data_IF_677135789129
#
_entry.id   IF_677135789129
#
_cell.length_a   1.000
_cell.length_b   1.000
_cell.length_c   1.000
_cell.angle_alpha   90.00
_cell.angle_beta   90.00
_cell.angle_gamma   90.00
#
_symmetry.space_group_name_H-M   'P 1'
#
loop_
_entity.id
_entity.type
_entity.pdbx_description
1 polymer ?
#
# COMPACT_ATOMS: atom_id res chain seq x y z
N UNK A 1 13.49 7.17 -0.57
CA UNK A 1 13.12 6.87 1.01
C UNK A 1 12.04 7.59 1.71
N UNK A 2 11.46 8.47 1.27
CA UNK A 2 10.60 9.48 2.46
C UNK A 2 9.38 8.66 1.92
N UNK A 3 8.55 8.38 0.83
CA UNK A 3 7.14 7.80 1.10
C UNK A 3 7.28 6.51 1.95
N UNK A 4 8.18 5.77 2.01
CA UNK A 4 7.62 4.08 2.68
C UNK A 4 8.16 4.75 4.43
N UNK A 5 9.33 5.57 4.85
CA UNK A 5 9.06 5.92 6.40
C UNK A 5 7.87 7.03 6.66
N UNK A 6 7.44 7.71 5.76
CA UNK A 6 6.11 8.31 6.08
C UNK A 6 4.87 6.99 6.28
N UNK A 7 4.80 6.18 5.48
CA UNK A 7 3.74 4.87 5.77
C UNK A 7 3.97 4.34 7.25
N UNK A 8 5.38 4.23 7.16
CA UNK A 8 5.82 3.38 8.15
C UNK A 8 5.35 4.34 9.95
N UNK A 9 5.30 5.10 10.09
CA UNK A 9 5.29 6.19 10.51
C UNK A 9 3.89 6.36 11.17
N UNK A 10 3.19 6.86 10.10
CA UNK A 10 1.27 6.94 9.77
C UNK A 10 0.96 5.60 10.46
N UNK A 11 1.29 4.48 9.90
CA UNK A 11 0.80 3.22 10.73
C UNK A 11 0.83 3.24 11.92
N UNK A 12 2.31 3.04 12.53
CA UNK A 12 3.13 3.16 13.64
C UNK A 12 2.11 3.80 14.87
N UNK A 13 1.83 4.90 14.52
CA UNK A 13 0.88 6.15 15.27
C UNK A 13 -0.39 5.99 15.43
N UNK A 14 -1.15 4.57 14.55
CA UNK A 14 -2.78 4.21 14.79
C UNK A 14 -2.61 2.68 14.76
N UNK A 15 -1.52 2.14 15.01
CA UNK A 15 -0.93 0.47 15.37
C UNK A 15 -1.92 0.32 17.24
N UNK A 16 -2.07 0.89 17.59
CA UNK A 16 -2.89 0.60 19.10
C UNK A 16 -4.52 0.67 18.91
N UNK A 17 -4.97 1.28 18.01
CA UNK A 17 -6.30 1.49 17.86
C UNK A 17 -7.01 1.22 16.61
N UNK A 18 -6.13 0.92 15.46
CA UNK A 18 -6.61 0.02 14.19
C UNK A 18 -6.44 -1.32 14.30
N UNK A 19 -7.98 -1.86 13.12
CA UNK A 19 -7.66 -3.24 13.42
C UNK A 19 -7.11 -3.92 11.93
N UNK A 20 -6.19 -2.86 11.43
CA UNK A 20 -5.78 -3.42 10.23
C UNK A 20 -5.34 -1.64 9.37
N UNK A 21 -4.74 -2.11 8.20
CA UNK A 21 -4.56 -1.05 7.44
C UNK A 21 -4.46 -1.24 5.94
N UNK A 22 -5.67 -0.41 4.98
CA UNK A 22 -5.64 -0.70 4.22
C UNK A 22 -4.58 0.34 3.11
N UNK A 23 -3.87 -0.07 2.44
CA UNK A 23 -2.58 0.97 1.65
C UNK A 23 -3.36 1.04 0.39
N UNK A 24 -3.33 1.73 -0.16
CA UNK A 24 -3.92 2.32 -1.55
C UNK A 24 -2.94 3.09 -2.47
N UNK A 25 -2.78 2.22 -3.71
CA UNK A 25 -1.85 2.95 -4.58
C UNK A 25 -0.66 2.69 -4.83
N UNK A 26 0.23 2.05 -3.30
CA UNK A 26 1.62 1.43 -3.36
C UNK A 26 1.54 -0.14 -2.72
N UNK A 27 2.35 -0.80 -3.26
CA UNK A 27 3.56 -0.85 -3.76
C UNK A 27 2.92 -0.42 -5.53
N UNK A 28 4.14 0.55 -6.53
CA UNK A 28 3.40 0.46 -7.57
C UNK A 28 4.66 -0.06 -8.70
N UNK A 29 5.77 -0.44 -7.84
CA UNK A 29 6.71 -1.16 -8.16
C UNK A 29 7.60 -2.56 -7.45
N UNK A 30 7.86 -3.65 -7.85
CA UNK A 30 8.46 -4.14 -7.15
C UNK A 30 9.05 -4.40 -5.77
N UNK A 31 10.54 -3.82 -6.57
CA UNK A 31 11.50 -3.26 -5.30
C UNK A 31 10.67 -2.40 -4.09
N UNK A 32 9.61 -1.51 -4.03
CA UNK A 32 9.08 -0.92 -2.90
C UNK A 32 8.08 -1.62 -2.32
N UNK A 33 7.99 -2.85 -2.82
CA UNK A 33 6.71 -3.86 -2.30
C UNK A 33 8.24 -4.72 -1.89
N UNK A 34 9.04 -5.43 -1.87
CA UNK A 34 10.32 -5.62 -1.12
C UNK A 34 11.22 -5.19 0.45
N UNK A 35 10.89 -3.10 0.13
CA UNK A 35 11.31 -2.87 0.93
C UNK A 35 10.31 -2.26 2.08
N UNK A 36 8.60 -2.47 1.85
CA UNK A 36 7.99 -2.37 2.56
C UNK A 36 7.74 -3.56 3.68
N UNK A 37 7.91 -5.39 2.68
CA UNK A 37 8.00 -6.39 3.73
C UNK A 37 9.57 -6.53 4.74
N UNK A 38 10.44 -5.33 3.99
CA UNK A 38 11.56 -5.53 5.05
C UNK A 38 11.66 -4.41 5.98
N UNK A 39 10.88 -3.25 6.16
CA UNK A 39 11.00 -2.03 7.23
C UNK A 39 9.72 -1.93 7.48
N UNK A 40 8.65 -2.64 7.70
CA UNK A 40 7.13 -2.38 7.56
C UNK A 40 6.59 -3.94 8.27
N UNK A 41 6.09 -4.97 7.62
CA UNK A 41 5.43 -6.19 7.52
C UNK A 41 5.39 -6.98 6.04
N UNK A 42 5.38 -7.82 6.06
CA UNK A 42 4.33 -8.50 5.09
C UNK A 42 2.86 -8.41 5.04
N UNK A 43 2.79 -7.72 3.35
CA UNK A 43 0.93 -7.92 3.18
C UNK A 43 0.19 -8.88 3.89
N UNK A 44 -1.14 -8.92 4.39
CA UNK A 44 -1.67 -10.18 4.38
C UNK A 44 -3.02 -10.24 3.58
N UNK A 45 -3.27 -9.40 2.84
CA UNK A 45 -3.80 -9.17 1.47
C UNK A 45 -3.39 -8.26 0.87
N UNK A 46 -3.93 -9.25 -0.73
CA UNK A 46 -3.23 -8.25 -1.78
C UNK A 46 -4.71 -7.90 -2.60
N UNK A 47 -5.13 -7.04 -3.00
CA UNK A 47 -7.01 -6.56 -3.17
C UNK A 47 -6.15 -6.30 -4.81
N UNK A 48 -6.04 -7.07 -5.91
CA UNK A 48 -6.02 -6.81 -7.73
C UNK A 48 -7.21 -6.54 -8.45
N UNK A 49 -7.62 -4.79 -8.19
CA UNK A 49 -9.02 -4.46 -8.52
C UNK A 49 -8.77 -4.22 -10.66
N UNK A 50 -9.00 -5.11 -10.98
CA UNK A 50 -8.45 -5.13 -13.10
C UNK A 50 -9.61 -4.75 -13.09
N UNK A 51 -9.48 -3.65 -14.13
CA UNK A 51 -10.33 -2.80 -14.86
C UNK A 51 -9.74 -2.79 -16.14
N UNK A 52 -10.82 -2.74 -17.12
CA UNK A 52 -10.14 -2.59 -18.60
C UNK A 52 -9.94 -1.25 -19.04
N UNK A 53 -8.87 -0.83 -19.71
CA UNK A 53 -8.57 0.36 -19.86
C UNK A 53 -9.14 1.14 -20.44
N UNK A 54 -10.55 0.99 -21.15
CA UNK A 54 -11.74 1.87 -21.77
C UNK A 54 -12.57 2.18 -20.85
N UNK A 55 -12.72 1.46 -19.66
CA UNK A 55 -13.31 1.49 -18.36
C UNK A 55 -12.66 2.42 -17.53
N UNK A 56 -11.35 2.54 -17.28
CA UNK A 56 -9.99 3.30 -16.45
C UNK A 56 -10.79 4.85 -17.12
N UNK A 57 -9.96 4.82 -18.59
CA UNK A 57 -10.43 6.00 -19.38
C UNK A 57 -11.89 6.50 -19.02
N UNK A 58 -12.34 6.01 -19.18
CA UNK A 58 -14.33 6.58 -19.03
C UNK A 58 -14.23 7.12 -17.68
N UNK A 59 -13.63 7.19 -16.53
CA UNK A 59 -13.78 7.63 -15.05
C UNK A 59 -12.84 8.27 -14.19
N UNK A 60 -11.42 8.33 -15.63
CA UNK A 60 -10.46 9.48 -14.93
C UNK A 60 -10.98 11.03 -15.56
#
# INVERSE_FOLDING_TARGET
DTVLDMLRDAMMAKADVSKGFLIDGYPREVKQGEEFEKKIAPPTLLLYVDAGKETMVKRL
#
